data_IF_391981803008
#
_entry.id   IF_391981803008
#
_cell.length_a   1.000
_cell.length_b   1.000
_cell.length_c   1.000
_cell.angle_alpha   90.00
_cell.angle_beta   90.00
_cell.angle_gamma   90.00
#
_symmetry.space_group_name_H-M   'P 1'
#
loop_
_entity.id
_entity.type
_entity.pdbx_description
1 polymer ?
#
# COMPACT_ATOMS: atom_id res chain seq x y z
N UNK A 1 0.66 -5.84 -57.58
CA UNK A 1 0.48 -5.74 -56.45
C UNK A 1 1.81 -6.24 -55.88
N UNK A 2 2.44 -5.56 -55.08
CA UNK A 2 4.13 -6.02 -54.39
C UNK A 2 3.34 -6.83 -53.32
N UNK A 3 4.20 -8.13 -53.85
CA UNK A 3 3.83 -9.50 -52.91
C UNK A 3 4.69 -9.18 -51.31
N UNK A 4 3.55 -9.03 -50.21
CA UNK A 4 4.46 -9.06 -48.86
C UNK A 4 5.14 -10.03 -49.11
N UNK A 5 6.62 -10.61 -48.40
CA UNK A 5 7.07 -11.30 -48.16
C UNK A 5 6.92 -11.96 -46.89
N UNK A 6 6.60 -13.20 -46.36
CA UNK A 6 6.61 -13.80 -45.30
C UNK A 6 7.38 -13.30 -44.12
N UNK A 7 8.69 -13.00 -44.39
CA UNK A 7 9.77 -12.61 -43.21
C UNK A 7 9.24 -11.18 -42.70
N UNK A 8 8.58 -10.32 -44.29
CA UNK A 8 8.16 -8.92 -43.63
C UNK A 8 6.94 -9.15 -42.88
N UNK A 9 6.11 -9.71 -43.10
CA UNK A 9 4.97 -9.80 -42.30
C UNK A 9 4.98 -10.89 -40.37
N UNK A 10 6.23 -11.46 -40.71
CA UNK A 10 6.65 -11.98 -39.07
C UNK A 10 7.18 -10.93 -38.61
N UNK A 11 8.50 -10.00 -39.39
CA UNK A 11 8.98 -9.25 -38.64
C UNK A 11 7.82 -8.32 -38.01
N UNK A 12 6.77 -7.81 -39.05
CA UNK A 12 5.55 -6.53 -38.48
C UNK A 12 4.71 -7.07 -37.18
N UNK A 13 4.61 -8.13 -37.57
CA UNK A 13 3.74 -8.94 -36.15
C UNK A 13 4.32 -9.09 -34.91
N UNK A 14 5.63 -9.02 -35.10
CA UNK A 14 6.74 -9.25 -33.68
C UNK A 14 6.61 -7.74 -33.38
N UNK A 15 6.90 -6.61 -34.69
CA UNK A 15 6.92 -4.83 -34.43
C UNK A 15 5.42 -4.89 -33.52
N UNK A 16 3.96 -5.02 -33.80
CA UNK A 16 3.03 -4.62 -33.63
C UNK A 16 2.88 -5.62 -31.97
N UNK A 17 3.13 -6.66 -31.28
CA UNK A 17 3.16 -7.02 -30.22
C UNK A 17 4.05 -6.74 -28.92
N UNK A 18 5.35 -6.37 -29.68
CA UNK A 18 6.01 -5.72 -28.76
C UNK A 18 5.88 -4.19 -28.71
N UNK A 19 4.87 -3.80 -29.76
CA UNK A 19 4.45 -2.26 -29.57
C UNK A 19 2.95 -2.33 -28.23
N UNK A 20 2.49 -3.43 -28.50
CA UNK A 20 1.39 -3.46 -28.09
C UNK A 20 1.32 -4.17 -26.34
N UNK A 21 2.89 -4.84 -25.86
CA UNK A 21 3.21 -5.15 -24.67
C UNK A 21 3.40 -3.60 -23.86
N UNK A 22 4.34 -2.89 -24.68
CA UNK A 22 4.68 -1.24 -24.19
C UNK A 22 3.71 -0.44 -24.17
N UNK A 23 2.48 -0.56 -24.79
CA UNK A 23 1.61 0.56 -24.57
C UNK A 23 0.66 -0.30 -23.68
N UNK A 24 0.04 -1.33 -23.68
CA UNK A 24 -0.50 -2.03 -22.00
C UNK A 24 0.24 -1.92 -21.18
N UNK A 25 1.74 -1.83 -21.00
CA UNK A 25 2.30 -1.62 -19.47
C UNK A 25 2.53 -0.30 -19.11
N UNK A 26 2.27 0.74 -20.26
CA UNK A 26 2.13 2.01 -19.79
C UNK A 26 0.94 2.73 -19.25
N UNK A 27 -0.18 1.81 -20.04
CA UNK A 27 -1.72 1.95 -19.59
C UNK A 27 -1.83 1.54 -18.14
N UNK A 28 -1.07 0.58 -17.54
CA UNK A 28 -1.28 0.12 -16.20
C UNK A 28 -1.02 0.54 -15.55
N UNK A 29 0.80 1.20 -15.70
CA UNK A 29 2.14 2.21 -14.70
C UNK A 29 1.15 3.16 -14.05
N UNK A 30 0.30 3.80 -15.19
CA UNK A 30 -0.34 4.94 -14.13
C UNK A 30 -1.17 4.88 -13.41
N UNK A 31 -2.08 3.85 -13.54
CA UNK A 31 -3.16 3.06 -12.81
C UNK A 31 -2.53 2.48 -10.98
N UNK A 32 -1.65 1.80 -11.75
CA UNK A 32 -0.73 1.23 -10.56
C UNK A 32 -0.36 2.09 -9.46
N UNK A 33 0.77 3.21 -9.98
CA UNK A 33 1.12 4.35 -9.31
C UNK A 33 0.22 5.35 -8.37
N UNK A 34 -1.30 5.42 -9.33
CA UNK A 34 -2.25 5.79 -8.73
C UNK A 34 -2.56 5.42 -6.95
N UNK A 35 -2.99 3.86 -7.04
CA UNK A 35 -3.42 2.83 -6.54
C UNK A 35 -2.16 2.92 -5.09
N UNK A 36 -0.98 2.61 -5.92
CA UNK A 36 0.26 2.75 -4.90
C UNK A 36 -0.27 4.59 -4.37
N UNK A 37 -0.18 5.31 -4.73
CA UNK A 37 -0.59 6.80 -3.92
C UNK A 37 -1.75 6.31 -2.95
N UNK A 38 -2.69 5.73 -3.68
CA UNK A 38 -3.82 5.95 -2.67
C UNK A 38 -3.48 4.85 -1.76
N UNK A 39 -2.53 3.83 -1.39
CA UNK A 39 -2.21 2.94 -0.20
C UNK A 39 -1.66 3.35 0.26
N UNK A 40 -0.42 4.35 -0.36
CA UNK A 40 0.10 5.38 0.61
C UNK A 40 -0.31 6.50 1.67
N UNK A 41 -1.13 6.93 1.07
CA UNK A 41 -2.18 8.14 1.85
C UNK A 41 -2.68 7.71 2.76
N UNK A 42 -3.19 6.13 2.29
CA UNK A 42 -4.27 5.49 3.43
C UNK A 42 -3.63 4.84 4.73
N UNK A 43 -2.41 4.71 4.35
CA UNK A 43 -1.37 4.00 5.53
C UNK A 43 -1.06 5.28 6.12
N UNK A 44 -0.63 6.64 5.98
CA UNK A 44 -0.70 8.04 6.47
C UNK A 44 -1.52 8.36 7.47
N UNK A 45 -3.03 8.08 6.65
CA UNK A 45 -3.95 8.12 7.56
C UNK A 45 -4.55 7.20 8.83
N UNK A 46 -4.31 5.66 8.40
CA UNK A 46 -4.39 4.55 9.71
C UNK A 46 -3.46 5.36 11.02
N UNK A 47 -2.15 5.68 10.33
CA UNK A 47 -1.33 5.90 11.64
C UNK A 47 -1.52 7.16 12.13
N UNK A 48 -1.77 8.13 11.64
CA UNK A 48 -2.73 9.60 12.29
C UNK A 48 -3.88 9.10 13.03
N UNK A 49 -4.79 8.47 12.44
CA UNK A 49 -5.84 7.72 13.55
C UNK A 49 -5.07 7.22 14.57
N UNK A 50 -4.38 6.31 14.57
CA UNK A 50 -3.40 5.24 15.25
C UNK A 50 -2.86 6.49 16.91
N UNK A 51 -2.34 7.78 16.11
CA UNK A 51 -1.81 8.81 16.69
C UNK A 51 -2.60 9.05 17.71
N UNK A 52 -3.49 9.91 17.25
CA UNK A 52 -4.92 10.54 17.54
C UNK A 52 -5.20 9.62 18.94
N UNK A 53 -5.78 8.35 19.01
CA UNK A 53 -6.10 7.51 19.87
C UNK A 53 -4.81 7.37 20.93
N UNK A 54 -3.67 6.94 21.27
CA UNK A 54 -2.44 7.00 21.49
C UNK A 54 -2.56 8.40 22.54
N UNK A 55 -2.66 9.59 21.89
CA UNK A 55 -2.93 11.08 22.33
C UNK A 55 -3.62 11.30 23.41
N UNK A 56 -5.17 10.70 23.27
CA UNK A 56 -5.97 10.45 23.87
C UNK A 56 -6.33 9.73 25.61
N UNK A 57 -5.25 8.11 25.13
CA UNK A 57 -5.08 7.32 25.90
C UNK A 57 -4.06 7.06 26.83
N UNK A 58 -2.74 7.68 26.35
CA UNK A 58 -1.69 7.73 26.69
C UNK A 58 -0.75 8.19 25.83
N UNK A 59 -0.50 9.85 26.33
CA UNK A 59 0.16 10.45 25.39
C UNK A 59 1.74 10.21 25.67
N UNK A 60 2.48 9.48 26.54
CA UNK A 60 3.73 8.98 26.36
C UNK A 60 4.38 8.31 25.94
N UNK A 61 3.13 7.67 25.11
CA UNK A 61 3.47 6.27 24.02
C UNK A 61 3.02 6.44 22.80
N UNK A 62 2.57 7.52 22.54
CA UNK A 62 2.08 8.31 21.38
C UNK A 62 3.47 9.16 21.21
N UNK A 63 4.13 9.91 21.89
CA UNK A 63 5.79 10.44 22.24
C UNK A 63 6.36 9.21 21.19
N UNK A 64 6.99 8.08 22.18
CA UNK A 64 7.37 7.35 22.10
C UNK A 64 7.17 7.03 20.91
N UNK A 65 5.75 6.46 19.67
CA UNK A 65 5.83 5.81 18.66
C UNK A 65 6.30 6.90 17.91
N UNK A 66 6.57 8.84 17.88
CA UNK A 66 6.44 9.17 16.88
C UNK A 66 8.40 9.98 16.58
N UNK A 67 9.03 9.39 18.10
CA UNK A 67 10.43 9.14 17.85
C UNK A 67 10.87 7.94 17.47
N UNK A 68 10.55 6.48 17.88
CA UNK A 68 10.67 5.30 17.09
C UNK A 68 10.61 5.30 15.92
N UNK A 69 9.38 5.83 15.46
CA UNK A 69 9.23 5.77 14.00
C UNK A 69 9.34 6.90 13.19
N UNK A 70 10.44 7.95 13.40
CA UNK A 70 10.83 9.13 12.56
C UNK A 70 9.50 10.01 12.70
N UNK A 71 8.35 10.09 12.95
CA UNK A 71 7.29 10.59 12.29
C UNK A 71 7.64 12.14 12.71
N UNK A 72 8.44 12.95 13.82
CA UNK A 72 8.69 13.79 13.42
C UNK A 72 10.09 14.55 12.91
N UNK A 73 10.93 13.71 13.42
CA UNK A 73 12.48 13.79 12.83
C UNK A 73 12.87 12.87 12.53
N UNK A 74 13.82 12.68 11.43
CA UNK A 74 14.57 11.83 10.68
C UNK A 74 15.21 10.96 11.48
N UNK A 75 15.08 9.17 11.17
CA UNK A 75 15.74 8.27 11.93
C UNK A 75 17.55 8.25 11.56
N UNK A 76 18.61 8.01 11.99
CA UNK A 76 19.75 8.38 12.11
C UNK A 76 19.87 7.16 11.16
N UNK A 77 20.71 7.59 10.37
CA UNK A 77 21.08 6.15 9.14
C UNK A 77 21.87 4.96 10.23
N UNK A 78 21.67 3.78 10.23
CA UNK A 78 22.55 3.31 10.74
C UNK A 78 22.95 2.78 12.27
N UNK A 79 21.93 2.88 12.88
CA UNK A 79 21.96 2.86 14.45
C UNK A 79 20.72 1.71 14.09
N UNK A 80 21.34 0.44 14.66
CA UNK A 80 20.19 -0.57 15.20
C UNK A 80 18.77 -0.21 16.49
N UNK A 81 17.89 -0.65 15.84
CA UNK A 81 16.80 -0.69 16.69
C UNK A 81 16.97 -0.68 18.16
N UNK A 82 18.01 -1.59 18.80
CA UNK A 82 17.87 -1.50 19.65
C UNK A 82 18.81 -0.47 20.64
N UNK A 83 19.54 0.04 19.89
CA UNK A 83 20.68 1.30 20.66
C UNK A 83 19.52 2.76 20.83
N UNK A 84 18.65 2.42 19.64
CA UNK A 84 17.48 3.40 20.05
C UNK A 84 16.88 3.49 20.82
N UNK A 85 16.17 1.74 21.23
CA UNK A 85 15.34 1.70 22.47
C UNK A 85 16.50 2.31 23.72
N UNK A 86 17.68 1.79 23.84
CA UNK A 86 18.29 2.26 24.71
C UNK A 86 18.12 3.57 25.35
N UNK A 87 18.51 4.38 24.11
CA UNK A 87 18.34 5.99 23.97
C UNK A 87 17.31 6.37 24.53
N UNK A 88 16.30 6.01 24.30
CA UNK A 88 15.10 6.61 24.35
C UNK A 88 14.56 5.76 25.99
N UNK A 89 15.20 4.82 26.09
CA UNK A 89 14.66 4.21 27.82
C UNK A 89 15.09 5.37 28.95
N UNK A 90 16.33 5.18 28.84
CA UNK A 90 17.24 6.82 29.04
C UNK A 90 16.21 8.08 29.09
N UNK A 91 16.11 8.68 28.04
CA UNK A 91 15.33 10.13 27.65
C UNK A 91 14.09 10.10 28.49
N UNK A 92 13.09 8.66 27.87
CA UNK A 92 11.70 8.63 28.47
C UNK A 92 11.39 8.76 30.16
N UNK A 93 12.64 7.52 31.03
CA UNK A 93 12.71 7.15 32.28
C UNK A 93 12.18 5.83 32.33
N UNK A 94 12.04 5.35 31.31
CA UNK A 94 11.01 4.16 30.86
C UNK A 94 11.74 2.63 30.69
N UNK A 95 11.82 1.52 31.56
CA UNK A 95 12.20 0.23 31.40
C UNK A 95 12.33 -0.24 29.35
N UNK A 96 13.52 -0.58 29.15
CA UNK A 96 13.53 -1.39 28.18
C UNK A 96 12.26 -2.27 27.85
N UNK A 97 12.15 -3.16 28.70
CA UNK A 97 10.87 -4.15 28.64
C UNK A 97 9.65 -3.59 28.34
N UNK A 98 9.47 -2.46 28.85
CA UNK A 98 8.35 -1.77 28.80
C UNK A 98 8.15 -0.79 27.47
N UNK A 99 8.98 -0.65 26.70
CA UNK A 99 8.90 0.06 25.28
C UNK A 99 9.36 -0.78 24.47
N UNK A 100 9.89 -2.20 24.61
CA UNK A 100 9.03 -3.48 23.83
C UNK A 100 7.95 -3.62 23.76
N UNK A 101 7.02 -3.78 24.85
CA UNK A 101 5.28 -3.81 24.83
C UNK A 101 4.89 -2.71 24.34
N UNK A 102 5.50 -1.27 24.39
CA UNK A 102 4.37 -0.71 23.73
C UNK A 102 4.74 -0.40 22.27
N UNK A 103 5.57 -1.18 21.33
CA UNK A 103 6.51 -1.16 20.42
C UNK A 103 5.38 -1.99 19.85
N UNK A 104 5.06 -3.16 20.55
CA UNK A 104 4.17 -4.33 20.31
C UNK A 104 2.55 -3.98 19.92
N UNK A 105 2.26 -3.27 21.36
CA UNK A 105 0.85 -2.44 21.40
C UNK A 105 0.77 -1.55 20.36
N UNK A 106 1.43 -0.45 19.98
CA UNK A 106 1.42 0.27 18.72
C UNK A 106 1.56 -0.20 17.42
N UNK A 107 1.84 -1.19 17.39
CA UNK A 107 1.70 -2.05 15.74
C UNK A 107 0.30 -2.42 15.88
N UNK A 108 -0.31 -3.01 16.98
CA UNK A 108 -1.54 -3.90 17.28
C UNK A 108 -2.37 -2.46 16.77
N UNK A 109 -2.54 -1.54 17.51
CA UNK A 109 -2.91 -0.32 17.06
C UNK A 109 -3.32 0.09 15.83
N UNK A 110 -1.90 0.51 15.37
CA UNK A 110 -1.64 0.99 13.55
C UNK A 110 -2.11 0.09 12.88
N UNK A 111 -2.44 -1.15 12.84
CA UNK A 111 -3.07 -2.63 12.40
C UNK A 111 -4.39 -2.91 12.15
N UNK A 112 -5.04 -2.17 13.27
CA UNK A 112 -6.44 -1.94 13.79
C UNK A 112 -6.79 -1.17 12.59
N UNK A 113 -5.96 0.00 12.95
CA UNK A 113 -6.32 1.10 12.13
C UNK A 113 -6.57 1.32 10.64
N UNK A 114 -5.35 0.45 10.36
CA UNK A 114 -5.26 -0.16 8.63
C UNK A 114 -6.21 -0.76 8.34
N UNK A 115 -7.11 -2.07 9.24
CA UNK A 115 -7.90 -2.66 8.83
C UNK A 115 -9.44 -1.60 9.10
N UNK A 116 -9.49 -1.28 9.53
CA UNK A 116 -10.82 0.52 9.64
C UNK A 116 -10.73 1.05 8.20
N UNK A 117 -9.59 1.78 7.97
CA UNK A 117 -9.64 2.53 7.04
C UNK A 117 -9.43 1.41 5.27
N UNK A 118 -9.67 0.05 5.35
CA UNK A 118 -9.65 -0.94 4.25
C UNK A 118 -8.60 -0.91 4.03
N UNK A 119 -6.95 -0.40 4.39
CA UNK A 119 -5.74 -0.66 3.82
C UNK A 119 -5.35 -2.25 3.97
N UNK A 120 -5.77 -2.60 4.91
CA UNK A 120 -5.21 -4.14 5.13
C UNK A 120 -6.63 -4.77 5.00
N UNK A 121 -6.58 -6.51 4.27
CA UNK A 121 -7.96 -6.81 4.22
C UNK A 121 -7.84 -7.94 5.02
N UNK A 122 -8.66 -8.34 5.79
CA UNK A 122 -9.26 -9.41 6.66
C UNK A 122 -9.24 -10.80 5.95
N UNK A 123 -8.18 -11.13 5.87
CA UNK A 123 -7.50 -12.36 5.03
C UNK A 123 -8.40 -12.45 3.48
N UNK A 124 -7.19 -12.16 2.61
CA UNK A 124 -7.59 -13.05 1.70
C UNK A 124 -8.80 -11.95 0.39
N UNK A 125 -9.86 -11.37 1.39
CA UNK A 125 -11.03 -10.97 0.62
C UNK A 125 -11.16 -9.69 -0.46
N UNK A 126 -9.76 -9.36 -0.48
CA UNK A 126 -9.62 -7.99 -2.04
C UNK A 126 -9.58 -8.66 -3.19
N UNK A 127 -9.74 -10.05 -3.29
CA UNK A 127 -9.64 -10.47 -4.73
C UNK A 127 -11.13 -10.47 -5.80
N UNK A 128 -12.06 -10.24 -3.95
CA UNK A 128 -13.57 -10.84 -4.79
C UNK A 128 -14.35 -9.60 -5.16
N UNK A 129 -13.94 -8.04 -4.72
CA UNK A 129 -14.42 -6.92 -5.49
C UNK A 129 -14.43 -6.76 -6.77
N UNK A 130 -12.93 -6.64 -7.10
CA UNK A 130 -12.62 -6.77 -8.45
C UNK A 130 -13.38 -7.76 -9.41
N UNK A 131 -13.20 -8.76 -9.27
CA UNK A 131 -14.11 -10.13 -10.11
C UNK A 131 -15.55 -9.86 -9.97
N UNK A 132 -15.79 -9.16 -9.03
CA UNK A 132 -17.47 -9.34 -9.03
C UNK A 132 -17.87 -7.94 -10.20
N UNK A 133 -17.19 -6.75 -10.04
CA UNK A 133 -17.65 -5.96 -11.18
C UNK A 133 -17.28 -6.30 -12.50
N UNK A 134 -16.33 -7.05 -13.09
CA UNK A 134 -16.04 -7.39 -14.24
C UNK A 134 -16.66 -8.79 -14.76
N UNK A 135 -17.22 -9.34 -13.83
CA UNK A 135 -18.64 -10.76 -13.84
C UNK A 135 -20.16 -9.77 -14.64
N UNK A 136 -20.33 -8.42 -13.64
CA UNK A 136 -21.67 -8.01 -13.63
C UNK A 136 -21.27 -7.38 -15.25
N UNK A 137 -20.21 -6.27 -15.67
CA UNK A 137 -20.18 -5.99 -16.87
C UNK A 137 -20.55 -6.62 -18.07
N UNK A 138 -19.80 -8.25 -18.01
CA UNK A 138 -20.09 -9.13 -19.01
C UNK A 138 -21.37 -10.07 -19.15
N UNK A 139 -21.79 -9.68 -18.06
CA UNK A 139 -23.22 -10.08 -17.77
C UNK A 139 -24.25 -9.35 -18.09
N UNK A 140 -24.69 -8.18 -18.59
CA UNK A 140 -25.46 -7.69 -19.33
C UNK A 140 -25.50 -8.02 -20.87
N UNK A 141 -26.03 -9.02 -21.22
CA UNK A 141 -26.45 -8.97 -22.73
C UNK A 141 -27.33 -7.74 -23.16
N UNK A 142 -26.57 -6.68 -24.31
CA UNK A 142 -27.43 -5.98 -25.27
C UNK A 142 -28.51 -6.41 -26.14
N UNK A 143 -29.10 -7.14 -25.06
CA UNK A 143 -30.75 -6.85 -25.89
C UNK A 143 -31.11 -5.45 -26.66
N UNK A 144 -31.91 -5.79 -27.55
CA UNK A 144 -32.73 -5.23 -28.26
C UNK A 144 -31.68 -3.38 -29.32
N UNK A 145 -32.10 -3.93 -30.36
CA UNK A 145 -32.29 -3.17 -31.36
C UNK A 145 -32.25 -4.15 -33.11
N UNK A 146 -32.86 -4.75 -33.20
CA UNK A 146 -33.54 -5.17 -34.28
C UNK A 146 -34.92 -4.50 -34.43
N UNK A 147 -35.24 -3.79 -35.54
CA UNK A 147 -36.44 -3.63 -36.30
C UNK A 147 -36.13 -2.17 -37.17
#
# INVERSE_FOLDING_TARGET
MKAISLPQLRAEAKRQLLNYRRNHSRLYRSTAIRAEGGTMLAWIRAIDSARMYLRAQCPAKERYMCRLFGLEAPIPRGQPMRARLILLSAEMNVSESTLYKWREDIFEIVLYAAMEAGVIGLFNIREAGETLQKREEKAQPREAEED
#
